data_IF_796455630776
#
_entry.id   IF_796455630776
#
_cell.length_a   1.000
_cell.length_b   1.000
_cell.length_c   1.000
_cell.angle_alpha   90.00
_cell.angle_beta   90.00
_cell.angle_gamma   90.00
#
_symmetry.space_group_name_H-M   'P 1'
#
loop_
_entity.id
_entity.type
_entity.pdbx_description
1 polymer ?
#
# COMPACT_ATOMS: atom_id res chain seq x y z
N UNK A 1 -7.82 23.27 -3.25
CA UNK A 1 -7.27 22.84 -4.69
C UNK A 1 -6.07 23.12 -4.74
N UNK A 2 -5.12 22.86 -5.07
CA UNK A 2 -3.82 23.54 -5.19
C UNK A 2 -3.76 23.43 -7.32
N UNK A 3 -3.08 24.57 -7.60
CA UNK A 3 -3.35 24.83 -8.66
C UNK A 3 -2.45 23.81 -9.48
N UNK A 4 -2.59 23.04 -10.12
CA UNK A 4 -1.91 22.39 -11.25
C UNK A 4 -1.96 22.53 -12.74
N UNK A 5 -1.14 23.70 -12.73
CA UNK A 5 -0.78 24.92 -14.00
C UNK A 5 0.46 24.74 -14.27
N UNK A 6 1.17 24.45 -13.82
CA UNK A 6 3.03 24.33 -14.03
C UNK A 6 3.35 23.33 -14.61
N UNK A 7 2.41 22.20 -15.08
CA UNK A 7 2.99 21.03 -16.69
C UNK A 7 2.65 20.77 -17.75
N UNK A 8 1.95 21.94 -18.10
CA UNK A 8 1.99 22.24 -19.51
C UNK A 8 2.63 22.11 -20.89
N UNK A 9 3.72 22.83 -20.30
CA UNK A 9 4.91 24.06 -21.11
C UNK A 9 5.83 22.97 -20.89
N UNK A 10 6.42 21.84 -20.50
CA UNK A 10 6.72 20.91 -21.07
C UNK A 10 6.66 19.88 -22.43
N UNK A 11 5.53 19.94 -22.85
CA UNK A 11 5.21 19.54 -23.84
C UNK A 11 5.61 20.34 -25.21
N UNK A 12 6.02 21.21 -25.26
CA UNK A 12 6.61 22.19 -26.37
C UNK A 12 8.19 22.32 -27.03
N UNK A 13 8.91 21.63 -25.76
CA UNK A 13 10.03 21.55 -26.36
C UNK A 13 10.65 20.36 -26.92
N UNK A 14 10.87 20.57 -28.04
CA UNK A 14 11.21 19.16 -29.13
C UNK A 14 12.90 18.35 -28.83
N UNK A 15 13.34 18.57 -27.95
CA UNK A 15 14.42 17.95 -26.94
C UNK A 15 13.94 16.39 -26.45
N UNK A 16 14.76 15.47 -27.49
CA UNK A 16 14.68 14.16 -26.98
C UNK A 16 14.92 13.53 -25.54
N UNK A 17 14.06 14.28 -24.60
CA UNK A 17 14.23 14.21 -23.33
C UNK A 17 14.23 12.40 -22.86
N UNK A 18 14.98 11.80 -22.24
CA UNK A 18 15.61 10.59 -21.78
C UNK A 18 14.19 10.40 -20.92
N UNK A 19 13.05 9.63 -21.45
CA UNK A 19 12.19 9.82 -20.08
C UNK A 19 12.65 8.80 -18.99
N UNK A 20 12.72 9.49 -17.36
CA UNK A 20 13.05 8.76 -16.38
C UNK A 20 11.73 8.39 -15.57
N UNK A 21 11.81 7.01 -15.87
CA UNK A 21 10.68 5.92 -15.60
C UNK A 21 10.47 6.32 -13.83
N UNK A 22 11.11 6.58 -12.84
CA UNK A 22 10.62 6.36 -11.28
C UNK A 22 10.92 8.28 -11.10
N UNK A 23 11.82 9.35 -11.72
CA UNK A 23 11.94 10.04 -11.09
C UNK A 23 10.71 10.97 -11.72
N UNK A 24 10.34 10.86 -13.32
CA UNK A 24 9.57 11.68 -13.95
C UNK A 24 7.65 11.25 -13.54
N UNK A 25 8.09 10.08 -13.74
CA UNK A 25 6.59 9.39 -13.18
C UNK A 25 5.87 9.28 -12.07
N UNK A 26 6.59 9.31 -11.10
CA UNK A 26 6.07 8.62 -9.64
C UNK A 26 6.45 9.76 -8.33
N UNK A 27 7.55 10.10 -8.52
CA UNK A 27 7.99 10.95 -7.30
C UNK A 27 7.47 12.39 -7.04
N UNK A 28 6.78 12.93 -8.30
CA UNK A 28 5.82 14.06 -7.88
C UNK A 28 4.52 13.22 -7.44
N UNK A 29 3.90 12.25 -7.22
CA UNK A 29 3.20 11.74 -6.28
C UNK A 29 3.59 11.55 -4.76
N UNK A 30 4.61 11.12 -5.16
CA UNK A 30 5.42 10.45 -3.55
C UNK A 30 6.25 11.84 -2.67
N UNK A 31 6.20 12.91 -3.75
CA UNK A 31 6.13 14.37 -3.23
C UNK A 31 5.15 15.11 -2.39
N UNK A 32 3.86 15.28 -3.03
CA UNK A 32 3.02 15.10 -2.68
C UNK A 32 2.13 14.52 -1.85
N UNK A 33 2.43 13.07 -1.52
CA UNK A 33 2.33 11.99 -0.63
C UNK A 33 2.63 12.45 0.56
N UNK A 34 4.14 12.94 0.87
CA UNK A 34 5.31 12.99 1.92
C UNK A 34 4.90 14.35 2.46
N UNK A 35 4.32 15.61 1.56
CA UNK A 35 3.80 16.83 2.47
C UNK A 35 2.20 16.65 2.23
N UNK A 36 1.32 15.56 2.48
CA UNK A 36 0.09 15.35 3.55
C UNK A 36 0.22 14.86 4.36
N UNK A 37 1.24 13.47 4.35
CA UNK A 37 1.78 12.95 5.55
C UNK A 37 2.68 13.91 6.80
N UNK A 38 3.50 14.77 6.04
CA UNK A 38 4.29 15.61 7.16
C UNK A 38 2.81 16.56 8.00
N UNK A 39 2.06 17.51 6.92
CA UNK A 39 0.74 18.24 7.11
C UNK A 39 -0.23 16.85 8.86
N UNK A 40 -0.31 16.18 8.86
CA UNK A 40 -0.80 14.90 9.70
C UNK A 40 0.70 14.81 10.78
N UNK A 41 1.89 14.92 10.20
CA UNK A 41 2.95 14.76 11.39
C UNK A 41 2.95 13.21 11.43
N UNK A 42 2.64 12.74 10.71
CA UNK A 42 2.93 10.90 10.23
C UNK A 42 3.67 10.48 10.18
N UNK A 43 5.08 11.39 9.31
CA UNK A 43 6.16 10.84 8.21
C UNK A 43 7.35 12.10 8.92
N UNK A 44 8.56 11.53 9.22
CA UNK A 44 9.61 12.39 9.51
C UNK A 44 10.60 12.36 7.76
N UNK A 45 9.74 12.20 7.27
CA UNK A 45 10.42 12.81 5.75
C UNK A 45 10.66 14.26 5.17
N UNK A 46 11.59 14.42 4.73
CA UNK A 46 11.31 15.69 3.96
C UNK A 46 12.00 15.17 2.68
N UNK A 47 11.70 15.97 1.67
CA UNK A 47 12.59 16.07 -0.21
C UNK A 47 13.88 17.02 -0.27
N UNK A 48 14.71 16.90 -0.61
CA UNK A 48 15.82 17.76 -0.86
C UNK A 48 15.99 18.47 -2.00
N UNK A 49 16.26 19.23 -2.48
CA UNK A 49 16.52 19.83 -3.89
C UNK A 49 16.99 18.78 -5.06
N UNK A 50 17.95 17.85 -4.75
CA UNK A 50 18.53 16.84 -5.60
C UNK A 50 17.25 15.40 -5.49
N UNK A 51 16.21 15.85 -5.33
CA UNK A 51 15.24 14.95 -4.63
C UNK A 51 14.97 13.58 -4.00
N UNK A 52 15.94 13.44 -3.25
CA UNK A 52 16.32 12.67 -2.33
C UNK A 52 15.26 12.53 -0.86
N UNK A 53 14.84 11.58 -0.83
CA UNK A 53 13.80 11.81 0.90
C UNK A 53 15.45 11.62 1.70
N UNK A 54 15.22 12.97 2.77
CA UNK A 54 15.83 12.88 3.70
C UNK A 54 15.10 12.47 5.31
N UNK A 55 15.65 11.90 6.03
CA UNK A 55 15.05 11.80 7.17
C UNK A 55 15.48 12.86 8.31
N UNK A 56 14.05 13.88 8.58
CA UNK A 56 14.68 15.40 9.16
C UNK A 56 13.81 15.14 10.84
N UNK A 57 14.07 14.04 11.12
CA UNK A 57 13.82 13.70 12.58
C UNK A 57 14.97 14.51 13.53
N UNK A 58 15.33 15.84 13.69
CA UNK A 58 16.12 16.04 14.49
C UNK A 58 15.90 16.55 15.89
N UNK A 59 14.32 16.79 16.36
CA UNK A 59 13.79 17.38 17.22
C UNK A 59 13.02 16.18 18.15
N UNK A 60 13.85 16.02 19.61
CA UNK A 60 12.98 15.04 20.33
C UNK A 60 11.38 15.43 20.25
N UNK A 61 10.78 16.57 20.62
CA UNK A 61 9.63 16.57 20.19
C UNK A 61 8.81 15.67 19.00
N UNK A 62 9.46 15.94 18.26
CA UNK A 62 8.52 15.80 17.11
C UNK A 62 8.31 14.09 16.54
N UNK A 63 9.23 13.57 17.43
CA UNK A 63 9.54 12.05 17.61
C UNK A 63 9.17 11.68 18.84
N UNK A 64 8.32 12.30 19.81
CA UNK A 64 7.68 12.22 20.94
C UNK A 64 6.28 12.04 20.13
N UNK A 65 6.06 13.13 19.61
CA UNK A 65 4.65 13.67 19.17
C UNK A 65 4.13 12.37 18.08
N UNK A 66 4.74 11.80 17.41
CA UNK A 66 5.00 10.88 16.25
C UNK A 66 4.53 9.69 16.98
N UNK A 67 5.54 8.89 17.97
CA UNK A 67 4.95 8.13 18.70
C UNK A 67 4.32 8.08 19.45
N UNK A 68 3.84 9.00 20.32
CA UNK A 68 2.35 9.69 20.69
C UNK A 68 1.17 8.81 20.12
N UNK A 69 1.11 9.58 18.85
CA UNK A 69 0.12 9.31 17.99
C UNK A 69 -0.36 8.01 17.47
N UNK A 70 0.90 7.33 17.46
CA UNK A 70 1.34 5.95 16.69
C UNK A 70 0.57 4.71 18.53
N UNK A 71 1.14 5.34 19.25
CA UNK A 71 0.58 4.44 20.62
C UNK A 71 -0.90 4.86 21.00
N UNK A 72 -1.65 5.63 20.37
CA UNK A 72 -3.12 6.61 20.39
C UNK A 72 -3.99 5.78 19.54
N UNK A 73 -3.00 5.46 18.19
CA UNK A 73 -3.80 4.39 16.97
C UNK A 73 -3.85 2.88 17.73
N UNK A 74 -2.66 2.65 17.93
CA UNK A 74 -2.92 1.26 18.45
C UNK A 74 -3.89 0.84 20.41
N UNK A 75 -4.12 2.02 20.62
CA UNK A 75 -4.83 1.90 21.81
C UNK A 75 -6.40 1.95 21.38
N UNK A 76 -6.33 2.88 20.43
CA UNK A 76 -8.05 3.03 19.51
C UNK A 76 -8.03 1.58 19.21
N UNK A 77 -7.04 1.27 18.01
CA UNK A 77 -7.33 0.14 17.49
C UNK A 77 -7.33 -1.93 19.07
N UNK A 78 -7.18 -1.24 19.38
CA UNK A 78 -7.73 -2.18 21.13
C UNK A 78 -8.76 -2.16 21.41
N UNK A 79 -9.40 -0.68 21.83
CA UNK A 79 -11.13 -0.40 21.91
C UNK A 79 -11.80 -1.14 21.19
N UNK A 80 -11.49 -0.72 19.87
CA UNK A 80 -12.16 -1.32 18.62
C UNK A 80 -12.60 -2.65 18.79
N UNK A 81 -11.24 -3.76 19.10
CA UNK A 81 -11.55 -5.24 18.78
C UNK A 81 -12.05 -5.81 20.23
N UNK A 82 -11.91 -5.01 20.90
CA UNK A 82 -13.01 -4.84 22.56
C UNK A 82 -14.18 -4.96 22.36
N UNK A 83 -14.80 -3.91 22.14
CA UNK A 83 -16.47 -3.69 21.13
C UNK A 83 -16.52 -4.47 20.20
N UNK A 84 -15.62 -4.61 19.53
CA UNK A 84 -16.46 -6.36 18.27
C UNK A 84 -16.78 -7.39 19.17
N UNK A 85 -15.53 -7.68 20.21
CA UNK A 85 -15.87 -8.94 20.66
C UNK A 85 -17.12 -8.86 22.18
N UNK A 86 -17.58 -7.62 22.49
CA UNK A 86 -18.62 -6.97 23.38
C UNK A 86 -20.11 -7.39 22.46
N UNK A 87 -19.79 -7.03 21.03
CA UNK A 87 -21.11 -7.04 20.56
C UNK A 87 -21.18 -8.65 20.09
N UNK A 88 -19.99 -9.19 19.74
CA UNK A 88 -20.40 -10.66 19.52
C UNK A 88 -21.16 -11.33 20.85
N UNK A 89 -20.61 -10.84 22.03
CA UNK A 89 -21.23 -11.46 22.80
C UNK A 89 -22.70 -11.29 23.58
N UNK A 90 -22.98 -9.85 22.64
CA UNK A 90 -24.43 -9.27 23.15
C UNK A 90 -25.75 -10.20 21.70
N UNK A 91 -24.51 -10.77 21.08
CA UNK A 91 -25.91 -11.09 20.09
C UNK A 91 -25.95 -10.39 18.61
N UNK A 92 -25.04 -9.52 18.66
CA UNK A 92 -25.65 -8.38 17.68
C UNK A 92 -24.78 -8.47 16.12
N UNK A 93 -24.93 -9.59 16.05
CA UNK A 93 -24.03 -10.51 14.88
C UNK A 93 -23.69 -9.30 13.36
N UNK A 94 -24.69 -8.71 13.44
CA UNK A 94 -24.55 -7.79 12.04
C UNK A 94 -23.76 -7.11 11.97
N UNK A 95 -23.58 -6.26 13.25
CA UNK A 95 -23.02 -5.05 13.71
C UNK A 95 -21.55 -5.61 14.01
N UNK A 96 -21.32 -6.83 14.72
CA UNK A 96 -19.97 -7.28 15.15
C UNK A 96 -18.50 -7.51 13.81
N UNK A 97 -19.52 -8.39 12.79
CA UNK A 97 -18.92 -8.71 11.89
C UNK A 97 -19.08 -7.59 10.67
N UNK A 98 -19.27 -6.23 10.73
CA UNK A 98 -19.06 -5.12 9.76
C UNK A 98 -18.48 -4.77 10.73
N UNK A 99 -18.11 -4.61 12.00
CA UNK A 99 -17.01 -3.69 12.63
C UNK A 99 -15.81 -4.37 12.68
N UNK A 100 -15.54 -5.69 12.38
CA UNK A 100 -14.52 -6.74 12.56
C UNK A 100 -13.57 -6.69 11.48
N UNK A 101 -14.51 -6.63 9.80
CA UNK A 101 -14.08 -5.82 8.43
C UNK A 101 -13.25 -4.58 8.75
N UNK A 102 -14.25 -3.57 9.60
CA UNK A 102 -13.35 -2.41 9.53
C UNK A 102 -12.09 -2.50 10.38
N UNK A 103 -12.01 -3.32 11.66
CA UNK A 103 -10.86 -3.42 12.18
C UNK A 103 -9.98 -4.48 11.49
N UNK A 104 -10.24 -5.33 10.73
CA UNK A 104 -9.07 -6.16 10.28
C UNK A 104 -8.57 -4.61 8.53
N UNK A 105 -9.42 -4.20 8.35
CA UNK A 105 -8.98 -3.50 6.89
C UNK A 105 -7.87 -1.94 8.11
N UNK A 106 -7.77 -2.02 9.16
CA UNK A 106 -7.31 -0.79 10.54
C UNK A 106 -6.40 -1.26 10.89
N UNK A 107 -6.06 -3.00 11.14
CA UNK A 107 -5.18 -3.90 11.72
C UNK A 107 -3.83 -3.85 10.07
N UNK A 108 -4.44 -4.07 8.97
CA UNK A 108 -3.72 -4.14 7.61
C UNK A 108 -2.55 -2.48 7.80
N UNK A 109 -3.33 -1.56 7.64
CA UNK A 109 -3.03 -0.24 7.21
C UNK A 109 -2.04 -0.02 8.67
N UNK A 110 -2.74 -0.33 9.97
CA UNK A 110 -1.28 -0.36 10.96
C UNK A 110 0.03 -0.62 10.90
N UNK A 111 -0.43 -1.90 10.58
CA UNK A 111 0.80 -2.62 10.18
C UNK A 111 1.81 -2.18 8.94
N UNK A 112 1.64 -1.87 8.10
CA UNK A 112 2.12 -1.62 6.78
C UNK A 112 2.74 -0.04 7.84
N UNK A 113 1.74 0.75 8.56
CA UNK A 113 2.38 2.55 9.02
C UNK A 113 3.50 1.85 10.64
N UNK A 114 3.33 1.01 10.87
CA UNK A 114 3.93 0.71 12.09
C UNK A 114 5.44 0.66 11.84
N UNK A 115 5.99 1.88 12.67
CA UNK A 115 7.54 2.10 13.17
C UNK A 115 7.75 3.32 14.15
N UNK A 116 8.11 2.54 15.15
CA UNK A 116 8.91 3.31 16.13
C UNK A 116 9.64 4.30 16.43
N UNK A 117 10.63 4.01 15.25
CA UNK A 117 12.16 4.59 14.20
C UNK A 117 11.55 4.87 13.52
N UNK A 118 12.36 6.15 13.02
CA UNK A 118 12.04 6.41 11.35
C UNK A 118 12.39 5.71 10.16
N UNK A 119 11.61 5.48 9.10
CA UNK A 119 12.23 4.45 8.25
C UNK A 119 13.19 4.20 7.31
N UNK A 120 14.38 4.24 8.25
CA UNK A 120 15.75 4.69 7.33
C UNK A 120 16.08 3.60 6.05
N UNK A 121 15.36 2.22 6.40
CA UNK A 121 15.25 1.40 5.14
C UNK A 121 14.28 1.72 3.95
N UNK A 122 13.58 2.13 4.23
CA UNK A 122 12.25 2.82 3.15
C UNK A 122 12.69 4.43 2.30
N UNK A 123 13.66 5.01 3.34
CA UNK A 123 14.37 6.12 2.81
C UNK A 123 15.49 5.71 1.72
N UNK A 124 16.45 4.51 2.16
CA UNK A 124 17.63 4.57 1.59
C UNK A 124 17.20 3.79 0.37
N UNK A 125 16.18 2.56 0.77
CA UNK A 125 15.86 2.17 -0.83
C UNK A 125 15.20 3.19 -2.45
N UNK A 126 14.73 4.12 -1.39
CA UNK A 126 14.05 4.89 -2.05
C UNK A 126 15.10 5.85 -2.67
N UNK A 127 15.90 6.19 -2.12
CA UNK A 127 17.28 7.30 -2.75
C UNK A 127 18.09 6.14 -3.94
N UNK A 128 17.89 5.04 -2.89
CA UNK A 128 18.98 4.14 -4.02
C UNK A 128 18.03 3.70 -5.59
N UNK A 129 16.97 3.88 -5.41
CA UNK A 129 15.67 3.68 -6.92
C UNK A 129 16.56 4.92 -8.18
N UNK A 130 15.82 6.20 -7.02
CA UNK A 130 16.46 7.44 -7.60
C UNK A 130 17.79 7.47 -8.13
N UNK A 131 18.56 7.45 -7.04
CA UNK A 131 19.79 7.31 -8.15
C UNK A 131 20.04 6.23 -8.95
N UNK A 132 19.91 5.06 -8.88
CA UNK A 132 19.81 4.47 -10.42
C UNK A 132 19.23 4.47 -11.04
N UNK A 133 17.79 5.12 -10.92
CA UNK A 133 17.10 5.87 -12.36
C UNK A 133 17.83 6.85 -12.85
N UNK A 134 18.74 7.97 -12.30
CA UNK A 134 19.27 8.76 -12.76
C UNK A 134 20.83 8.10 -13.44
N UNK A 135 21.29 7.26 -13.49
CA UNK A 135 22.05 6.49 -14.19
C UNK A 135 21.73 5.70 -14.88
N UNK A 136 20.17 5.48 -15.13
CA UNK A 136 19.85 4.00 -15.79
C UNK A 136 19.17 5.13 -17.18
N UNK A 137 20.13 4.26 -18.43
CA UNK A 137 20.05 5.13 -19.53
C UNK A 137 19.02 4.10 -20.30
N UNK A 138 17.52 4.06 -20.75
CA UNK A 138 16.58 3.31 -21.47
C UNK A 138 16.64 3.46 -22.72
N UNK A 139 16.47 2.14 -22.97
CA UNK A 139 16.87 1.47 -24.78
C UNK A 139 15.17 2.58 -25.30
N UNK A 140 15.45 3.35 -26.26
CA UNK A 140 14.75 4.23 -27.22
C UNK A 140 13.68 3.50 -27.65
N UNK A 141 14.09 2.15 -27.98
CA UNK A 141 13.09 1.06 -28.74
C UNK A 141 11.58 0.72 -27.39
N UNK A 142 12.30 0.77 -25.81
CA UNK A 142 11.48 0.27 -25.20
C UNK A 142 10.65 1.82 -24.53
N UNK A 143 11.12 2.83 -24.71
CA UNK A 143 10.59 4.07 -24.54
C UNK A 143 9.14 4.33 -24.78
N UNK A 144 8.61 3.98 -25.74
CA UNK A 144 6.75 3.85 -25.79
C UNK A 144 6.30 3.21 -25.21
N UNK A 145 6.49 1.82 -24.89
CA UNK A 145 5.92 1.03 -24.27
C UNK A 145 6.45 1.26 -22.63
N UNK A 146 6.91 1.85 -22.17
CA UNK A 146 7.66 2.28 -20.73
C UNK A 146 6.17 3.86 -20.69
N UNK A 147 6.10 4.53 -21.59
CA UNK A 147 5.07 5.78 -21.19
C UNK A 147 4.00 5.22 -21.31
N UNK A 148 3.48 4.48 -22.02
CA UNK A 148 1.93 3.76 -21.84
C UNK A 148 2.04 3.59 -21.16
N UNK A 149 2.84 2.13 -20.28
CA UNK A 149 2.18 1.57 -18.78
C UNK A 149 2.67 2.63 -17.34
N UNK A 150 3.97 3.65 -17.63
CA UNK A 150 3.74 4.75 -16.81
C UNK A 150 2.25 5.59 -16.79
N UNK A 151 1.47 5.61 -17.82
CA UNK A 151 0.24 6.40 -18.05
C UNK A 151 -0.79 5.32 -17.01
N UNK A 152 -0.69 4.30 -17.17
CA UNK A 152 -1.85 3.24 -16.62
C UNK A 152 -1.31 3.45 -15.21
N UNK A 153 -0.47 3.11 -15.31
CA UNK A 153 0.24 3.07 -13.35
C UNK A 153 -0.24 4.75 -12.54
N UNK A 154 0.41 5.59 -13.17
CA UNK A 154 -0.52 6.77 -12.84
C UNK A 154 -1.79 7.37 -12.67
N UNK A 155 -2.46 6.28 -13.81
CA UNK A 155 -4.01 6.54 -13.57
C UNK A 155 -4.20 5.53 -12.39
N UNK A 156 -3.77 4.14 -11.92
CA UNK A 156 -4.22 3.36 -11.24
C UNK A 156 -3.46 3.85 -9.54
N UNK A 157 -2.00 4.96 -9.38
CA UNK A 157 -1.76 5.67 -8.40
C UNK A 157 -2.79 6.37 -7.99
N UNK A 158 -3.58 7.58 -9.23
CA UNK A 158 -4.67 8.76 -8.58
C UNK A 158 -5.63 8.44 -7.82
N UNK A 159 -6.11 7.21 -8.65
CA UNK A 159 -7.18 6.33 -8.09
C UNK A 159 -6.70 5.96 -6.90
N UNK A 160 -6.05 5.20 -6.35
CA UNK A 160 -5.62 4.82 -5.20
C UNK A 160 -5.37 5.72 -4.25
N UNK A 161 -5.01 7.12 -4.72
CA UNK A 161 -4.91 8.72 -3.79
C UNK A 161 -6.24 9.01 -3.40
N UNK A 162 -7.16 8.41 -4.05
CA UNK A 162 -8.17 9.31 -3.72
C UNK A 162 -9.14 7.94 -2.67
N UNK A 163 -8.70 6.91 -2.50
CA UNK A 163 -9.14 5.39 -1.56
C UNK A 163 -9.36 6.25 -0.31
N UNK A 164 -8.43 6.97 0.13
CA UNK A 164 -8.41 7.32 1.80
C UNK A 164 -8.95 8.33 2.34
N UNK A 165 -9.57 9.68 1.47
CA UNK A 165 -10.90 10.33 0.98
C UNK A 165 -12.02 9.72 1.28
N UNK A 166 -11.98 9.23 0.13
CA UNK A 166 -13.70 8.60 0.13
C UNK A 166 -13.95 7.82 1.10
N UNK A 167 -12.65 6.43 2.17
CA UNK A 167 -13.14 5.69 2.90
C UNK A 167 -13.61 6.65 4.30
N UNK A 168 -12.73 7.99 4.35
CA UNK A 168 -12.57 9.01 5.35
C UNK A 168 -14.33 9.58 5.13
N UNK A 169 -14.46 10.82 4.39
CA UNK A 169 -16.01 10.71 3.86
C UNK A 169 -16.89 9.74 4.01
N UNK A 170 -16.90 8.79 3.66
CA UNK A 170 -17.64 7.48 4.19
C UNK A 170 -17.83 7.14 5.50
N UNK A 171 -16.50 7.33 6.53
CA UNK A 171 -16.35 6.40 7.85
C UNK A 171 -17.53 7.91 8.39
N UNK A 172 -17.16 9.38 7.94
CA UNK A 172 -17.72 10.27 8.60
C UNK A 172 -18.94 10.25 8.32
N UNK A 173 -19.68 10.47 7.29
CA UNK A 173 -21.07 10.37 7.12
C UNK A 173 -21.93 9.47 8.02
N UNK A 174 -21.27 8.29 8.34
CA UNK A 174 -21.75 6.92 8.67
C UNK A 174 -21.64 7.29 10.18
N UNK A 175 -20.42 7.95 10.65
CA UNK A 175 -20.42 8.86 12.03
C UNK A 175 -21.71 9.47 12.42
N UNK A 176 -21.93 10.55 11.49
CA UNK A 176 -22.69 11.56 11.65
C UNK A 176 -24.24 10.50 12.25
N UNK A 177 -24.18 9.80 10.70
CA UNK A 177 -25.67 9.42 10.96
C UNK A 177 -25.97 8.65 12.66
N UNK A 178 -25.08 7.73 12.82
CA UNK A 178 -25.08 7.18 14.16
C UNK A 178 -23.94 7.08 14.77
N UNK A 179 -23.70 8.15 15.20
CA UNK A 179 -22.02 8.15 16.49
C UNK A 179 -21.86 6.90 17.41
N UNK A 180 -23.15 6.03 17.45
CA UNK A 180 -23.12 4.11 18.39
C UNK A 180 -22.44 3.53 17.53
N UNK A 181 -22.27 3.70 16.42
CA UNK A 181 -22.19 2.93 15.07
C UNK A 181 -20.62 1.95 15.16
N UNK A 182 -20.21 0.86 15.97
CA UNK A 182 -19.24 0.43 15.97
C UNK A 182 -18.34 1.12 15.00
N UNK A 183 -17.23 0.23 14.71
CA UNK A 183 -15.83 0.37 15.84
C UNK A 183 -15.86 2.34 16.27
N UNK A 184 -16.43 3.09 15.92
CA UNK A 184 -15.90 4.53 16.05
C UNK A 184 -15.25 4.76 17.58
N UNK A 185 -15.26 5.37 18.57
CA UNK A 185 -14.85 6.41 19.53
C UNK A 185 -16.52 6.53 20.32
N UNK A 186 -17.66 6.61 19.42
CA UNK A 186 -18.49 7.13 20.33
C UNK A 186 -19.16 5.49 20.74
N UNK A 187 -18.97 4.65 19.95
CA UNK A 187 -19.34 3.41 20.41
C UNK A 187 -18.93 3.11 21.99
N UNK A 188 -17.39 3.59 22.15
CA UNK A 188 -16.80 3.05 23.48
C UNK A 188 -17.02 4.37 24.33
N UNK A 189 -16.90 5.53 24.19
CA UNK A 189 -17.10 6.59 25.23
C UNK A 189 -18.68 6.67 25.49
N UNK A 190 -19.95 6.65 24.32
CA UNK A 190 -21.13 7.61 24.73
C UNK A 190 -21.62 5.65 25.31
N UNK A 191 -22.80 6.21 26.33
CA UNK A 191 -23.80 5.16 26.96
C UNK A 191 -24.85 4.52 25.38
N UNK A 192 -24.09 3.65 24.85
CA UNK A 192 -25.47 3.46 23.67
C UNK A 192 -25.64 2.18 24.27
N UNK A 193 -27.01 1.63 23.36
CA UNK A 193 -27.99 0.71 24.20
C UNK A 193 -27.15 -0.51 23.24
N UNK A 194 -27.32 -2.09 23.72
CA UNK A 194 -26.50 -3.24 23.91
C UNK A 194 -26.31 -3.37 22.04
N UNK A 195 -27.06 -3.18 21.51
CA UNK A 195 -27.07 -3.49 19.61
C UNK A 195 -26.87 -2.21 18.73
N UNK A 196 -26.43 -0.70 20.04
CA UNK A 196 -26.11 0.39 19.03
C UNK A 196 -27.61 1.23 19.29
N UNK A 197 -27.22 2.87 18.58
CA UNK A 197 -28.42 3.86 18.91
C UNK A 197 -28.09 4.40 20.20
N UNK A 198 -28.38 5.80 20.07
CA UNK A 198 -28.02 6.58 21.58
C UNK A 198 -29.11 8.16 21.14
N UNK A 199 -30.04 8.61 21.75
CA UNK A 199 -30.95 9.81 21.92
C UNK A 199 -29.41 11.13 21.86
N UNK A 200 -29.24 11.53 20.21
CA UNK A 200 -28.38 12.62 20.00
C UNK A 200 -28.67 13.79 20.39
N UNK A 201 -30.08 14.14 21.20
CA UNK A 201 -30.27 15.13 22.28
C UNK A 201 -29.84 15.55 23.30
N UNK A 202 -28.98 13.79 24.07
CA UNK A 202 -28.34 14.31 25.53
C UNK A 202 -26.83 13.65 25.09
N UNK A 203 -26.46 14.21 23.45
CA UNK A 203 -24.73 14.46 23.78
C UNK A 203 -24.45 15.59 23.91
N UNK A 204 -23.59 16.41 24.40
CA UNK A 204 -23.09 18.10 24.54
C UNK A 204 -22.30 18.42 22.95
N UNK A 205 -23.05 19.06 22.49
CA UNK A 205 -22.45 19.31 20.51
C UNK A 205 -20.64 19.36 20.98
N UNK A 206 -20.00 20.09 22.14
CA UNK A 206 -18.48 19.96 22.36
C UNK A 206 -18.11 18.57 22.32
N UNK A 207 -18.37 17.36 22.82
CA UNK A 207 -18.28 16.50 22.50
C UNK A 207 -18.48 15.59 21.15
N UNK A 208 -19.21 15.71 20.87
CA UNK A 208 -19.97 15.51 19.56
C UNK A 208 -18.53 16.16 18.71
N UNK A 209 -18.62 17.51 18.43
CA UNK A 209 -17.22 17.73 17.44
C UNK A 209 -15.75 17.51 17.86
N UNK A 210 -15.47 16.84 19.40
CA UNK A 210 -14.14 16.37 19.62
C UNK A 210 -14.04 14.88 18.74
N UNK A 211 -15.19 14.43 19.22
CA UNK A 211 -15.52 12.76 18.44
C UNK A 211 -14.83 12.50 17.00
N UNK A 212 -16.08 13.76 16.61
CA UNK A 212 -15.76 13.66 15.06
C UNK A 212 -14.46 13.91 14.73
N UNK A 213 -13.63 14.64 15.11
CA UNK A 213 -12.29 15.36 15.29
C UNK A 213 -11.45 14.07 15.53
N UNK A 214 -11.54 13.32 16.59
CA UNK A 214 -10.45 12.72 17.16
C UNK A 214 -10.83 11.18 15.99
N UNK A 215 -12.03 10.91 15.31
CA UNK A 215 -12.08 9.62 14.96
C UNK A 215 -11.79 9.58 13.33
N UNK A 216 -12.25 11.20 12.47
CA UNK A 216 -11.70 11.65 11.62
C UNK A 216 -10.19 11.64 11.38
N UNK A 217 -9.49 12.34 12.26
CA UNK A 217 -7.98 12.38 11.82
C UNK A 217 -7.52 11.72 12.30
N UNK A 218 -7.42 10.33 12.95
CA UNK A 218 -7.12 9.43 13.50
C UNK A 218 -7.10 7.98 12.32
N UNK A 219 -8.11 8.61 11.52
CA UNK A 219 -8.92 7.92 10.21
C UNK A 219 -7.80 7.89 9.01
N UNK A 220 -8.07 9.25 8.88
CA UNK A 220 -7.21 9.88 8.09
C UNK A 220 -5.42 9.97 8.58
N UNK A 221 -5.02 10.11 9.33
CA UNK A 221 -3.56 9.65 9.38
C UNK A 221 -3.32 8.20 9.54
N UNK A 222 -3.92 7.10 9.95
CA UNK A 222 -3.68 5.99 9.76
C UNK A 222 -3.85 5.64 8.27
N UNK A 223 -4.90 5.82 7.18
CA UNK A 223 -5.06 5.19 6.00
C UNK A 223 -3.61 6.19 5.14
N UNK A 224 -3.81 6.97 5.14
CA UNK A 224 -2.38 7.99 4.35
C UNK A 224 -1.29 7.38 4.79
N UNK A 225 -0.92 6.91 5.74
CA UNK A 225 0.12 6.91 6.56
C UNK A 225 0.80 5.18 6.16
N UNK A 226 -0.51 4.07 5.96
CA UNK A 226 -0.18 2.80 5.63
C UNK A 226 -0.56 2.63 3.78
N UNK A 227 -1.19 3.64 3.18
CA UNK A 227 -1.23 3.22 1.83
C UNK A 227 -0.05 4.01 1.41
N UNK A 228 1.06 5.10 1.72
CA UNK A 228 2.25 5.72 1.53
C UNK A 228 3.25 4.99 1.78
N UNK A 229 3.28 3.49 2.43
CA UNK A 229 4.13 2.95 2.96
C UNK A 229 3.83 1.62 1.81
N UNK A 230 2.82 1.31 1.36
CA UNK A 230 2.47 0.03 0.59
C UNK A 230 2.32 0.43 -0.59
N UNK A 231 1.25 1.28 -1.34
CA UNK A 231 1.31 1.95 -2.23
C UNK A 231 2.71 2.28 -3.16
N UNK A 232 3.19 3.89 -2.47
CA UNK A 232 3.90 4.45 -3.31
C UNK A 232 5.33 4.13 -3.02
N UNK A 233 5.49 3.28 -1.67
CA UNK A 233 7.27 3.15 -1.07
C UNK A 233 7.21 1.63 -2.29
N UNK A 234 6.49 0.70 -1.65
CA UNK A 234 6.21 -1.17 -2.20
C UNK A 234 5.76 -1.28 -3.33
N UNK A 235 5.27 -0.96 -3.78
CA UNK A 235 4.49 -0.98 -5.10
C UNK A 235 5.11 -0.28 -5.85
N UNK A 236 5.31 0.66 -6.29
CA UNK A 236 5.56 1.38 -7.17
C UNK A 236 7.18 1.03 -7.04
N UNK A 237 7.88 1.15 -6.11
CA UNK A 237 9.36 0.12 -6.08
C UNK A 237 9.48 -0.82 -7.35
N UNK A 238 9.03 -1.95 -6.71
CA UNK A 238 8.59 -3.21 -7.35
C UNK A 238 8.22 -2.97 -8.96
N UNK A 239 7.35 -2.56 -9.04
CA UNK A 239 6.71 -1.78 -10.54
C UNK A 239 8.04 -1.00 -11.59
N UNK A 240 8.43 -0.71 -10.69
CA UNK A 240 9.84 0.12 -11.05
C UNK A 240 11.03 -0.74 -11.74
N UNK A 241 10.74 -1.11 -10.74
CA UNK A 241 11.95 -2.32 -10.60
C UNK A 241 11.59 -3.42 -12.05
N UNK A 242 10.74 -3.92 -11.93
CA UNK A 242 9.99 -4.96 -13.22
C UNK A 242 9.95 -4.06 -14.16
N UNK A 243 9.86 -3.39 -14.77
CA UNK A 243 10.43 -2.45 -15.80
C UNK A 243 11.79 -2.21 -16.12
N UNK A 244 12.71 -2.12 -15.55
CA UNK A 244 13.96 -2.53 -15.81
C UNK A 244 14.47 -3.37 -16.05
N UNK A 245 14.05 -4.98 -15.31
CA UNK A 245 14.18 -6.49 -15.79
C UNK A 245 13.81 -6.66 -17.09
N UNK A 246 12.49 -5.38 -17.35
CA UNK A 246 11.89 -6.62 -18.87
C UNK A 246 12.69 -5.46 -20.10
N UNK A 247 13.40 -4.20 -19.99
CA UNK A 247 14.21 -3.00 -20.78
C UNK A 247 15.79 -4.25 -20.79
N UNK A 248 16.22 -4.91 -19.57
CA UNK A 248 17.39 -5.11 -19.44
C UNK A 248 17.23 -6.66 -20.57
N UNK A 249 16.43 -7.54 -20.25
CA UNK A 249 15.91 -8.80 -21.27
C UNK A 249 16.18 -8.07 -22.22
N UNK A 250 16.32 -7.29 -23.25
CA UNK A 250 16.63 -6.75 -24.56
C UNK A 250 18.43 -6.15 -25.34
N UNK A 251 19.07 -5.93 -23.98
CA UNK A 251 20.20 -5.91 -23.94
C UNK A 251 20.87 -6.95 -24.35
N UNK A 252 22.22 -6.84 -25.15
CA UNK A 252 23.06 -7.85 -24.92
C UNK A 252 24.00 -8.08 -23.76
N UNK A 253 24.47 -9.14 -23.82
CA UNK A 253 25.22 -9.69 -22.45
C UNK A 253 25.96 -8.71 -21.76
N UNK A 254 27.03 -8.28 -22.63
CA UNK A 254 27.96 -7.44 -22.11
C UNK A 254 27.46 -5.94 -21.16
N UNK A 255 26.62 -5.48 -21.48
CA UNK A 255 25.81 -3.93 -21.28
C UNK A 255 24.84 -4.80 -19.87
N UNK A 256 24.29 -5.79 -21.00
CA UNK A 256 23.28 -6.02 -19.62
C UNK A 256 23.99 -6.89 -18.10
N UNK A 257 24.72 -7.26 -17.97
CA UNK A 257 25.58 -7.84 -16.95
C UNK A 257 25.82 -7.19 -15.80
N UNK A 258 26.29 -5.77 -16.24
CA UNK A 258 26.97 -4.67 -15.49
C UNK A 258 26.07 -4.17 -14.60
N UNK A 259 24.24 -3.51 -15.20
CA UNK A 259 23.11 -3.21 -15.31
C UNK A 259 22.31 -4.43 -14.02
N UNK A 260 22.53 -5.88 -14.61
CA UNK A 260 21.95 -6.60 -13.91
C UNK A 260 22.71 -7.18 -12.00
N UNK A 261 24.42 -6.77 -12.08
CA UNK A 261 24.98 -6.84 -10.62
C UNK A 261 24.15 -5.30 -9.94
N UNK A 262 23.55 -4.28 -10.59
CA UNK A 262 22.88 -3.42 -9.68
C UNK A 262 21.62 -3.01 -9.31
N UNK A 263 21.21 -3.75 -10.37
CA UNK A 263 19.23 -4.46 -9.54
C UNK A 263 19.21 -5.85 -8.81
N UNK A 264 20.92 -6.37 -8.85
CA UNK A 264 20.93 -7.42 -7.62
C UNK A 264 20.75 -6.82 -6.14
N UNK A 265 21.86 -5.66 -6.31
CA UNK A 265 22.06 -5.26 -4.80
C UNK A 265 20.26 -4.41 -4.49
N UNK A 266 19.68 -3.76 -6.01
CA UNK A 266 18.21 -3.05 -5.51
C UNK A 266 17.56 -3.94 -4.93
N UNK A 267 17.25 -5.20 -5.60
CA UNK A 267 16.83 -6.63 -5.04
C UNK A 267 16.87 -6.87 -3.34
N UNK A 268 17.83 -7.03 -3.05
CA UNK A 268 18.47 -6.96 -1.54
C UNK A 268 17.47 -6.20 -0.82
N UNK A 269 17.61 -4.73 -1.36
CA UNK A 269 16.98 -4.17 -0.41
C UNK A 269 15.96 -3.83 -0.44
N UNK A 270 14.93 -4.02 -1.82
CA UNK A 270 13.51 -4.34 -1.80
C UNK A 270 13.39 -5.60 -0.94
N UNK A 271 13.46 -6.63 -0.93
CA UNK A 271 13.93 -7.85 -0.24
C UNK A 271 13.83 -7.53 1.48
N UNK A 272 15.23 -6.61 2.18
CA UNK A 272 14.93 -6.23 3.69
C UNK A 272 14.11 -5.45 4.36
N UNK A 273 13.67 -4.71 2.82
CA UNK A 273 12.22 -3.69 3.40
C UNK A 273 11.10 -4.62 3.58
N UNK A 274 10.60 -5.14 2.75
CA UNK A 274 9.66 -6.11 2.37
C UNK A 274 9.78 -7.12 3.72
N UNK A 275 10.37 -7.59 4.06
CA UNK A 275 10.61 -8.58 4.72
C UNK A 275 10.07 -8.20 6.60
N UNK A 276 9.92 -7.25 6.66
CA UNK A 276 9.52 -7.21 8.31
C UNK A 276 8.05 -6.46 8.24
N UNK A 277 7.65 -5.99 6.88
CA UNK A 277 6.30 -5.61 7.04
C UNK A 277 5.10 -6.53 6.35
N UNK A 278 5.54 -7.21 5.47
CA UNK A 278 5.05 -7.61 3.67
C UNK A 278 4.13 -8.77 4.31
N UNK A 279 4.80 -10.02 5.30
CA UNK A 279 4.28 -11.18 5.63
C UNK A 279 3.05 -10.93 6.57
N UNK A 280 3.09 -10.28 7.35
CA UNK A 280 2.09 -10.16 8.18
C UNK A 280 0.83 -9.58 7.80
N UNK A 281 0.91 -8.42 7.34
CA UNK A 281 0.24 -7.62 6.51
C UNK A 281 -0.60 -8.15 5.35
N UNK A 282 0.16 -8.46 4.50
CA UNK A 282 -0.28 -9.01 3.40
C UNK A 282 -0.77 -10.35 3.15
N UNK A 283 -0.13 -11.59 3.80
CA UNK A 283 -0.54 -12.90 3.54
C UNK A 283 -1.35 -13.26 4.89
N UNK A 284 -1.22 -12.73 6.13
CA UNK A 284 -2.49 -12.85 7.07
C UNK A 284 -3.35 -12.25 7.12
N UNK A 285 -3.42 -10.77 6.97
CA UNK A 285 -4.54 -9.75 7.17
C UNK A 285 -5.54 -9.38 6.15
N UNK A 286 -4.95 -8.98 5.09
CA UNK A 286 -5.55 -8.57 3.71
C UNK A 286 -6.49 -9.52 3.37
N UNK A 287 -6.12 -11.33 2.89
CA UNK A 287 -6.90 -11.97 2.66
C UNK A 287 -8.40 -12.07 3.78
N UNK A 288 -8.39 -11.56 5.17
CA UNK A 288 -9.07 -11.38 6.14
C UNK A 288 -10.42 -10.54 5.81
N UNK A 289 -9.99 -8.96 5.57
CA UNK A 289 -10.53 -8.29 5.07
C UNK A 289 -11.06 -8.40 3.40
N UNK A 290 -10.75 -9.28 2.69
CA UNK A 290 -11.16 -9.49 1.33
C UNK A 290 -12.66 -10.71 1.79
N UNK A 291 -12.16 -11.71 2.72
CA UNK A 291 -13.45 -12.42 2.99
C UNK A 291 -14.36 -12.00 3.96
N UNK A 292 -14.15 -11.38 4.27
CA UNK A 292 -15.43 -10.30 5.43
C UNK A 292 -15.82 -8.97 4.57
N UNK A 293 -14.72 -8.62 3.80
CA UNK A 293 -15.88 -7.71 2.90
C UNK A 293 -16.74 -8.52 2.01
N UNK A 294 -15.90 -9.23 1.03
CA UNK A 294 -17.33 -9.98 -0.41
C UNK A 294 -18.38 -10.89 1.12
N UNK A 295 -18.46 -11.33 1.51
CA UNK A 295 -19.53 -12.25 2.69
C UNK A 295 -20.45 -10.53 3.37
N UNK A 296 -20.14 -9.57 3.43
CA UNK A 296 -20.89 -8.35 4.24
C UNK A 296 -21.47 -7.95 2.88
N UNK A 297 -20.80 -7.92 1.64
CA UNK A 297 -21.54 -7.43 0.64
C UNK A 297 -22.31 -8.61 0.27
N UNK A 298 -22.51 -9.85 -0.04
CA UNK A 298 -23.29 -10.67 -0.13
C UNK A 298 -24.43 -10.71 0.62
N UNK A 299 -24.03 -10.90 2.09
CA UNK A 299 -25.23 -11.35 2.89
C UNK A 299 -26.05 -10.03 3.50
N UNK A 300 -25.54 -8.83 3.47
CA UNK A 300 -25.96 -8.00 4.53
C UNK A 300 -26.14 -6.81 3.73
N UNK A 301 -26.02 -6.60 2.31
CA UNK A 301 -26.12 -5.74 1.45
C UNK A 301 -27.56 -4.81 1.28
N UNK A 302 -28.83 -5.50 1.89
CA UNK A 302 -30.22 -5.02 2.15
C UNK A 302 -30.13 -4.48 3.10
N UNK A 303 -29.22 -4.80 4.39
CA UNK A 303 -29.45 -4.53 5.70
C UNK A 303 -28.54 -3.33 6.00
N UNK A 304 -27.36 -2.94 5.67
CA UNK A 304 -26.61 -1.81 5.65
C UNK A 304 -27.07 -0.58 4.85
N UNK A 305 -27.07 0.60 5.92
CA UNK A 305 -27.60 2.04 5.17
C UNK A 305 -26.71 2.30 4.37
N UNK A 306 -26.96 3.24 2.49
CA UNK A 306 -26.47 4.26 2.73
C UNK A 306 -25.99 5.43 3.34
N UNK A 307 -24.84 5.41 3.13
CA UNK A 307 -23.36 5.29 2.49
C UNK A 307 -22.54 4.34 3.69
N UNK A 308 -22.89 4.04 4.49
CA UNK A 308 -21.83 2.75 5.25
C UNK A 308 -21.84 1.51 4.27
N UNK A 309 -22.62 0.78 3.44
CA UNK A 309 -22.49 -0.06 3.15
C UNK A 309 -21.51 0.06 1.70
N UNK A 310 -20.62 1.44 1.01
CA UNK A 310 -19.61 1.82 0.28
C UNK A 310 -18.23 1.47 1.31
N UNK A 311 -17.78 1.45 2.23
CA UNK A 311 -16.92 1.05 2.75
C UNK A 311 -16.62 -0.39 2.69
N UNK A 312 -17.33 -1.11 2.30
CA UNK A 312 -17.35 -3.23 2.47
C UNK A 312 -16.33 -3.24 0.92
N UNK A 313 -16.90 -2.72 -0.19
CA UNK A 313 -16.80 -3.02 -1.65
C UNK A 313 -15.26 -1.76 -2.07
N UNK A 314 -15.54 -0.67 -1.51
CA UNK A 314 -13.71 -0.16 -1.58
C UNK A 314 -12.76 -0.76 -0.74
N UNK A 315 -12.73 -0.99 0.56
CA UNK A 315 -12.45 -1.82 1.43
C UNK A 315 -11.42 -3.58 0.71
N UNK A 316 -13.10 -4.80 -0.05
CA UNK A 316 -12.94 -5.37 -0.51
C UNK A 316 -11.85 -5.19 -2.03
N UNK A 317 -12.22 -4.25 -2.90
CA UNK A 317 -11.56 -3.90 -3.94
C UNK A 317 -10.35 -3.41 -3.83
N UNK A 318 -10.01 -2.78 -2.85
CA UNK A 318 -8.51 -2.22 -2.24
C UNK A 318 -7.40 -3.27 -2.02
N UNK A 319 -8.17 -4.16 -1.53
CA UNK A 319 -7.30 -5.62 -0.34
C UNK A 319 -6.85 -6.34 -1.82
N UNK A 320 -7.93 -6.70 -2.75
CA UNK A 320 -7.90 -7.53 -3.87
C UNK A 320 -6.82 -7.02 -4.86
N UNK A 321 -7.00 -5.63 -5.11
CA UNK A 321 -5.95 -5.04 -6.51
C UNK A 321 -4.73 -4.82 -5.75
N UNK A 322 -4.53 -4.20 -4.31
CA UNK A 322 -3.28 -4.42 -3.47
C UNK A 322 -1.97 -5.84 -3.64
N UNK A 323 -2.84 -6.80 -3.17
CA UNK A 323 -2.50 -8.24 -2.81
C UNK A 323 -2.20 -8.74 -4.76
N UNK A 324 -3.31 -8.90 -5.43
CA UNK A 324 -3.82 -9.43 -6.72
C UNK A 324 -2.09 -8.80 -7.33
N UNK A 325 -1.94 -7.10 -7.11
CA UNK A 325 -0.67 -6.74 -7.87
C UNK A 325 0.50 -6.41 -7.60
N UNK A 326 0.90 -7.18 -6.12
CA UNK A 326 1.85 -7.09 -5.19
C UNK A 326 2.63 -8.57 -5.84
N UNK A 327 1.61 -9.93 -5.90
CA UNK A 327 1.88 -11.09 -6.17
C UNK A 327 2.21 -11.32 -7.16
N UNK A 328 1.72 -10.31 -8.28
CA UNK A 328 1.48 -10.91 -9.23
C UNK A 328 3.38 -10.23 -10.06
N UNK A 329 3.49 -8.72 -9.86
CA UNK A 329 4.65 -8.36 -9.97
C UNK A 329 6.05 -8.88 -9.43
N UNK A 330 5.68 -9.34 -8.45
CA UNK A 330 6.94 -10.01 -7.45
C UNK A 330 7.05 -11.70 -8.29
N UNK A 331 6.00 -11.98 -8.53
CA UNK A 331 6.28 -13.73 -9.41
C UNK A 331 6.79 -13.06 -10.88
N UNK A 332 5.91 -11.47 -11.20
CA UNK A 332 6.62 -11.76 -12.63
C UNK A 332 8.53 -11.20 -12.65
N UNK A 333 8.54 -10.35 -11.45
CA UNK A 333 10.36 -10.50 -11.67
C UNK A 333 11.03 -11.08 -11.14
N UNK A 334 10.57 -12.33 -10.70
CA UNK A 334 11.49 -14.26 -10.77
C UNK A 334 11.80 -14.58 -12.39
N UNK A 335 10.38 -14.04 -13.02
CA UNK A 335 10.38 -14.98 -14.10
C UNK A 335 10.75 -14.23 -15.33
N UNK A 336 10.62 -13.00 -15.47
CA UNK A 336 11.28 -11.99 -16.29
C UNK A 336 12.76 -11.97 -15.83
N UNK A 337 13.53 -12.10 -15.24
CA UNK A 337 14.99 -12.54 -15.08
C UNK A 337 15.46 -13.56 -15.50
N UNK A 338 15.04 -14.48 -15.02
CA UNK A 338 15.05 -16.02 -15.57
C UNK A 338 14.89 -16.05 -16.95
N UNK A 339 14.03 -15.19 -17.84
CA UNK A 339 13.80 -15.33 -19.22
C UNK A 339 15.32 -14.28 -19.59
N UNK A 340 15.89 -13.38 -18.88
CA UNK A 340 17.00 -12.32 -19.63
C UNK A 340 17.86 -13.36 -19.38
N UNK A 341 18.33 -13.83 -18.45
CA UNK A 341 19.64 -14.87 -17.77
C UNK A 341 19.70 -16.33 -19.10
N UNK A 342 18.13 -16.44 -19.40
CA UNK A 342 18.15 -17.65 -20.58
C UNK A 342 18.70 -17.35 -22.14
N UNK A 343 18.17 -15.93 -22.04
CA UNK A 343 18.19 -15.40 -23.75
C UNK A 343 19.88 -15.10 -23.60
N UNK A 344 20.75 -14.67 -22.43
CA UNK A 344 21.90 -14.48 -22.40
C UNK A 344 22.91 -16.12 -22.77
N UNK A 345 22.26 -16.84 -21.74
CA UNK A 345 22.97 -17.95 -21.82
C UNK A 345 23.27 -18.67 -23.50
N UNK A 346 22.05 -18.34 -24.37
CA UNK A 346 21.94 -18.89 -25.67
C UNK A 346 23.14 -17.90 -26.56
N UNK A 347 23.15 -16.62 -26.17
CA UNK A 347 24.55 -15.51 -27.14
C UNK A 347 25.16 -15.79 -26.30
N UNK A 348 25.64 -16.47 -25.15
CA UNK A 348 27.06 -16.57 -24.70
C UNK A 348 27.52 -17.73 -25.68
N UNK A 349 26.53 -18.59 -26.36
CA UNK A 349 27.46 -19.57 -27.28
C UNK A 349 28.08 -20.89 -26.70
N UNK A 350 29.53 -21.12 -27.07
CA UNK A 350 30.54 -21.95 -26.44
C UNK A 350 31.42 -21.27 -25.63
N UNK A 351 31.88 -19.94 -25.64
CA UNK A 351 32.79 -19.31 -24.53
C UNK A 351 32.63 -19.05 -22.97
N UNK A 352 33.74 -20.03 -22.58
CA UNK A 352 33.18 -20.45 -21.31
C UNK A 352 33.41 -19.56 -19.91
N UNK A 353 34.59 -18.34 -20.63
CA UNK A 353 34.29 -17.25 -19.64
C UNK A 353 32.80 -16.36 -19.41
N UNK A 354 31.98 -16.12 -21.02
CA UNK A 354 30.97 -15.75 -20.26
C UNK A 354 30.10 -16.82 -20.09
N UNK A 355 30.48 -18.24 -20.31
CA UNK A 355 29.14 -19.27 -19.42
C UNK A 355 29.49 -19.24 -18.27
N UNK A 356 30.61 -19.00 -17.46
CA UNK A 356 31.50 -18.78 -16.38
C UNK A 356 30.51 -17.26 -15.15
N UNK A 357 30.39 -16.41 -16.05
CA UNK A 357 30.02 -15.14 -15.67
C UNK A 357 28.53 -15.41 -15.55
N UNK A 358 27.55 -16.17 -16.74
CA UNK A 358 26.14 -16.40 -16.52
C UNK A 358 25.41 -17.27 -15.28
N UNK A 359 26.78 -18.45 -15.21
CA UNK A 359 26.41 -19.25 -14.17
C UNK A 359 26.46 -18.70 -12.37
N UNK A 360 27.34 -17.35 -12.40
CA UNK A 360 27.56 -16.49 -11.17
C UNK A 360 26.10 -15.51 -11.19
N UNK A 361 25.29 -15.59 -12.19
CA UNK A 361 23.99 -14.56 -12.07
C UNK A 361 22.82 -15.68 -11.65
N UNK A 362 22.34 -15.56 -10.38
CA UNK A 362 21.27 -15.82 -9.97
C UNK A 362 20.00 -15.13 -10.53
N UNK A 363 18.52 -15.74 -10.40
CA UNK A 363 16.94 -15.10 -10.89
C UNK A 363 16.87 -14.51 -9.28
N UNK A 364 16.47 -13.24 -9.42
CA UNK A 364 15.99 -11.96 -8.88
C UNK A 364 14.93 -12.37 -8.54
N UNK A 365 14.95 -12.56 -7.12
CA UNK A 365 13.76 -12.40 -6.05
C UNK A 365 13.45 -11.51 -4.88
N UNK A 366 12.11 -11.56 -4.92
CA UNK A 366 11.65 -10.54 -4.07
C UNK A 366 11.25 -11.64 -2.64
N UNK A 367 12.12 -11.62 -1.77
CA UNK A 367 11.92 -12.18 -0.70
C UNK A 367 11.02 -12.15 0.82
N UNK A 368 10.51 -12.73 1.13
CA UNK A 368 9.19 -12.26 2.38
C UNK A 368 9.37 -13.07 3.31
N UNK A 369 10.53 -13.24 4.31
CA UNK A 369 10.41 -14.19 5.26
C UNK A 369 11.80 -14.72 4.64
N UNK A 370 11.33 -16.31 4.63
CA UNK A 370 12.45 -16.91 3.90
C UNK A 370 12.01 -17.53 2.72
N UNK A 371 10.89 -16.99 2.44
CA UNK A 371 10.44 -17.79 1.16
C UNK A 371 10.26 -16.30 0.27
N UNK A 372 9.69 -16.72 -1.01
CA UNK A 372 9.44 -15.55 -1.98
C UNK A 372 8.02 -15.76 -2.74
N UNK A 373 7.43 -14.71 -3.35
CA UNK A 373 6.09 -14.93 -3.69
C UNK A 373 5.86 -15.57 -5.77
N UNK A 374 5.36 -16.66 -5.82
CA UNK A 374 5.53 -17.19 -7.19
C UNK A 374 4.05 -16.23 -7.80
N UNK A 375 4.42 -16.63 -8.72
CA UNK A 375 3.34 -16.24 -10.13
C UNK A 375 2.06 -16.86 -9.58
N UNK A 376 1.63 -18.09 -9.20
CA UNK A 376 0.57 -18.98 -8.59
C UNK A 376 0.21 -18.50 -7.09
N UNK A 377 1.00 -17.50 -6.62
CA UNK A 377 0.94 -17.20 -5.12
C UNK A 377 -0.88 -16.38 -5.51
N UNK A 378 -0.89 -15.63 -6.10
CA UNK A 378 -2.02 -14.69 -6.44
C UNK A 378 -3.51 -15.35 -6.57
N UNK A 379 -3.14 -16.76 -7.48
CA UNK A 379 -4.58 -17.30 -7.96
C UNK A 379 -4.75 -18.28 -6.06
N UNK A 380 -3.87 -18.59 -6.18
CA UNK A 380 -3.74 -19.57 -4.91
C UNK A 380 -4.43 -18.44 -3.40
N UNK A 381 -3.96 -17.15 -3.28
CA UNK A 381 -4.43 -16.27 -2.56
C UNK A 381 -6.34 -15.98 -2.75
N UNK A 382 -6.54 -15.59 -3.71
CA UNK A 382 -7.74 -15.51 -4.03
C UNK A 382 -8.98 -16.58 -3.93
N UNK A 383 -8.47 -17.86 -4.50
CA UNK A 383 -8.87 -19.20 -4.71
C UNK A 383 -9.26 -19.07 -2.97
N UNK A 384 -8.78 -19.20 -1.89
CA UNK A 384 -8.43 -19.49 -0.36
C UNK A 384 -9.66 -18.15 -0.22
N UNK A 385 -9.27 -16.89 -0.81
CA UNK A 385 -10.35 -16.43 -0.13
C UNK A 385 -11.80 -16.45 -0.76
N UNK A 386 -11.92 -16.46 -1.95
CA UNK A 386 -13.57 -17.06 -2.10
C UNK A 386 -13.85 -18.56 -1.43
N UNK A 387 -12.98 -19.67 -1.55
CA UNK A 387 -13.61 -20.94 -0.46
C UNK A 387 -14.20 -20.16 1.03
N UNK A 388 -13.38 -19.57 1.24
CA UNK A 388 -13.36 -19.21 2.99
C UNK A 388 -14.85 -17.99 2.79
N UNK A 389 -15.00 -17.01 1.90
CA UNK A 389 -16.31 -16.50 2.10
C UNK A 389 -17.39 -17.57 1.97
N UNK A 390 -17.55 -18.43 0.49
CA UNK A 390 -18.34 -19.14 0.74
C UNK A 390 -18.80 -20.04 1.24
N UNK A 391 -17.70 -20.74 2.44
CA UNK A 391 -17.77 -21.46 3.67
C UNK A 391 -18.46 -20.59 4.57
N UNK A 392 -18.47 -19.06 4.74
CA UNK A 392 -18.91 -18.56 5.85
C UNK A 392 -20.51 -18.53 5.32
N UNK A 393 -20.92 -18.35 4.26
CA UNK A 393 -22.18 -17.72 3.61
C UNK A 393 -23.12 -18.97 3.41
N UNK A 394 -22.63 -20.68 3.31
CA UNK A 394 -22.79 -21.80 4.15
C UNK A 394 -23.00 -22.52 6.06
N UNK A 395 -21.92 -21.01 6.81
CA UNK A 395 -22.63 -21.40 7.96
C UNK A 395 -23.39 -20.38 8.19
N UNK A 396 -23.41 -19.26 8.04
CA UNK A 396 -24.29 -18.34 8.42
C UNK A 396 -25.79 -18.11 7.16
N UNK A 397 -26.97 -19.68 7.45
CA UNK A 397 -28.05 -19.48 6.84
C UNK A 397 -28.84 -18.97 7.65
#
# INVERSE_FOLDING_TARGET
>A
MVPVHGDIDFLLNGGTTILKMFSEAFLPYIKYQIKVLRLFKCVPFNVNSNNEIIVTETKNFQKLLRQFIQLLQWSYFIFMCRKVYTLQKEGCHLKAISSAMIVASRLTVLLFSYNWNPNVKAATLFNALVKFDKDYVINPSFQDLIRKRARSLKMALFLLTTVPETVYFSSFRRFVQDPCSPPFLGSVILNCARCGGTDKSRIPWYMWVGLVLLDGYNTLACLHNGFFYFFYILLVTIFSFLQYIRDLGKRTMPEGFKIYRRLQILEVLISDYSRTRLLPCTLGVAPIVEVLGLFTIIKFHDRIPFPGILIFPIGCMTALTGLASLETMSGSVVIRSEEAISTWKKEAGSNPLRRRKLRSLQSMKIRFGNNYLDRLTALITQDFCLNQTVSLLIMFK
#
